data_IF_973769968445
#
_entry.id   IF_973769968445
#
_cell.length_a   1.000
_cell.length_b   1.000
_cell.length_c   1.000
_cell.angle_alpha   90.00
_cell.angle_beta   90.00
_cell.angle_gamma   90.00
#
_symmetry.space_group_name_H-M   'P 1'
#
loop_
_entity.id
_entity.type
_entity.pdbx_description
1 polymer ?
#
# COMPACT_ATOMS: atom_id res chain seq x y z
N UNK A 1 3.23 26.91 -3.72
CA UNK A 1 4.40 27.43 -1.94
C UNK A 1 5.03 26.35 -2.02
N UNK A 2 6.29 26.38 -2.24
CA UNK A 2 7.22 25.54 -2.19
C UNK A 2 7.52 24.78 -0.56
N UNK A 3 7.77 23.60 -0.33
CA UNK A 3 8.57 23.22 1.05
C UNK A 3 7.04 22.48 1.10
N UNK A 4 7.04 22.28 3.35
CA UNK A 4 6.60 21.37 3.65
C UNK A 4 5.09 22.09 3.78
N UNK A 5 4.18 21.50 3.22
CA UNK A 5 2.35 21.99 3.34
C UNK A 5 1.56 21.54 4.58
N UNK A 6 2.10 20.53 5.62
CA UNK A 6 2.27 20.93 6.38
C UNK A 6 2.63 22.41 7.66
N UNK A 7 3.94 22.27 7.32
CA UNK A 7 4.51 23.41 7.91
C UNK A 7 4.03 24.84 6.92
N UNK A 8 3.50 25.35 5.77
CA UNK A 8 2.81 25.60 5.61
C UNK A 8 1.68 26.43 6.41
N UNK A 9 0.28 24.92 6.11
CA UNK A 9 -0.75 25.35 6.62
C UNK A 9 -0.51 25.75 7.81
N UNK A 10 0.62 25.38 9.25
CA UNK A 10 0.75 25.45 9.88
C UNK A 10 0.72 26.85 10.90
N UNK A 11 2.06 27.75 9.87
CA UNK A 11 2.57 29.07 9.35
C UNK A 11 1.73 29.74 9.52
N UNK A 12 0.74 30.19 8.13
CA UNK A 12 -0.48 30.83 7.74
C UNK A 12 -1.15 30.92 7.98
N UNK A 13 -2.37 29.46 8.64
CA UNK A 13 -3.35 29.81 9.40
C UNK A 13 -2.93 29.47 10.51
N UNK A 14 -2.48 29.63 11.71
CA UNK A 14 -2.01 29.32 12.86
C UNK A 14 -2.44 28.35 13.21
N UNK A 15 -2.47 27.16 13.06
CA UNK A 15 -3.23 25.73 13.44
C UNK A 15 -2.36 25.20 14.35
N UNK A 16 -2.59 24.45 15.48
CA UNK A 16 -2.20 23.60 15.90
C UNK A 16 -1.38 22.03 15.31
N UNK A 17 -0.18 21.69 15.14
CA UNK A 17 0.48 20.50 15.19
C UNK A 17 -0.27 19.72 13.97
N UNK A 18 -1.44 18.68 14.93
CA UNK A 18 -2.02 17.61 14.56
C UNK A 18 -3.46 18.03 13.37
N UNK A 19 -3.79 19.39 13.43
CA UNK A 19 -4.93 20.06 12.73
C UNK A 19 -3.95 20.16 11.06
N UNK A 20 -2.99 20.96 11.48
CA UNK A 20 -2.11 20.84 10.04
C UNK A 20 -1.90 19.64 9.10
N UNK A 21 -1.83 19.22 9.77
CA UNK A 21 -1.52 17.34 9.34
C UNK A 21 -2.23 16.87 8.79
N UNK A 22 -3.68 16.98 9.25
CA UNK A 22 -5.16 16.21 9.09
C UNK A 22 -5.55 17.40 7.84
N UNK A 23 -5.39 18.70 7.56
CA UNK A 23 -5.46 19.81 6.75
C UNK A 23 -4.74 19.30 5.17
N UNK A 24 -3.27 18.45 5.61
CA UNK A 24 -2.10 18.81 4.43
C UNK A 24 -2.79 17.24 4.21
N UNK A 25 -3.18 16.22 4.66
CA UNK A 25 -3.69 14.89 3.91
C UNK A 25 -5.24 15.23 3.17
N UNK A 26 -5.66 16.32 3.70
CA UNK A 26 -6.76 16.55 2.89
C UNK A 26 -6.46 17.03 1.62
N UNK A 27 -5.44 18.01 1.13
CA UNK A 27 -5.28 19.09 0.55
C UNK A 27 -4.34 17.65 -0.51
N UNK A 28 -3.31 16.86 0.31
CA UNK A 28 -2.83 15.95 -0.49
C UNK A 28 -3.78 14.79 -1.47
N UNK A 29 -4.75 14.20 -0.69
CA UNK A 29 -6.02 13.54 -1.24
C UNK A 29 -6.80 14.45 -2.54
N UNK A 30 -7.00 15.94 -2.32
CA UNK A 30 -7.51 16.22 -3.03
C UNK A 30 -6.44 16.65 -4.42
N UNK A 31 -5.50 17.06 -4.52
CA UNK A 31 -4.63 17.41 -5.04
C UNK A 31 -4.01 16.03 -6.21
N UNK A 32 -3.84 14.74 -5.78
CA UNK A 32 -3.40 13.63 -6.33
C UNK A 32 -4.89 13.45 -6.91
N UNK A 33 -6.56 13.44 -6.53
CA UNK A 33 -7.91 13.56 -6.94
C UNK A 33 -7.90 12.07 -7.02
N UNK A 34 -7.52 11.29 -4.90
CA UNK A 34 -7.72 9.97 -5.09
C UNK A 34 -9.70 9.55 -4.82
N UNK A 35 -10.03 9.23 -5.45
CA UNK A 35 -11.53 8.46 -5.33
C UNK A 35 -11.57 7.98 -4.05
N UNK A 36 -12.37 9.00 -3.14
CA UNK A 36 -13.18 8.21 -1.78
C UNK A 36 -15.07 8.56 -1.72
N UNK A 37 -15.58 8.71 -2.94
CA UNK A 37 -16.69 9.00 -3.15
C UNK A 37 -17.56 7.64 -3.48
N UNK A 38 -16.87 6.79 -3.94
CA UNK A 38 -17.50 5.42 -4.51
C UNK A 38 -18.43 4.30 -3.33
N UNK A 39 -19.46 4.26 -3.68
CA UNK A 39 -20.16 3.47 -2.68
C UNK A 39 -19.43 1.96 -1.87
N UNK A 40 -18.40 1.57 -2.53
CA UNK A 40 -17.83 0.71 -1.85
C UNK A 40 -17.12 0.82 -0.83
N UNK A 41 -16.51 2.60 -0.85
CA UNK A 41 -15.71 3.63 0.51
C UNK A 41 -16.37 3.87 1.17
N UNK A 42 -17.67 3.92 1.36
CA UNK A 42 -19.03 4.38 1.98
C UNK A 42 -18.46 3.87 3.71
N UNK A 43 -18.29 2.66 4.02
CA UNK A 43 -17.74 2.43 5.28
C UNK A 43 -16.54 2.59 5.75
N UNK A 44 -15.18 3.57 5.09
CA UNK A 44 -14.27 3.99 6.03
C UNK A 44 -14.68 5.37 5.91
N UNK A 45 -13.67 5.73 7.32
CA UNK A 45 -13.78 7.07 7.80
C UNK A 45 -12.94 8.38 7.07
N UNK A 46 -12.50 9.35 7.55
CA UNK A 46 -11.99 10.29 7.62
C UNK A 46 -10.23 9.62 8.09
N UNK A 47 -10.63 9.26 9.40
CA UNK A 47 -9.29 8.74 9.53
C UNK A 47 -8.40 7.55 9.21
N UNK A 48 -9.05 6.58 7.93
CA UNK A 48 -8.89 5.98 7.73
C UNK A 48 -7.67 5.72 6.33
N UNK A 49 -8.74 7.30 5.37
CA UNK A 49 -8.01 7.88 4.02
C UNK A 49 -6.77 8.72 4.58
N UNK A 50 -7.02 8.79 5.86
CA UNK A 50 -5.79 10.47 6.93
C UNK A 50 -4.45 9.51 6.67
N UNK A 51 -4.79 8.72 7.73
CA UNK A 51 -3.88 7.24 7.73
C UNK A 51 -3.05 6.87 6.29
N UNK A 52 -3.84 6.67 5.74
CA UNK A 52 -3.37 5.98 4.24
C UNK A 52 -2.89 7.50 3.64
N UNK A 53 -3.11 8.09 3.39
CA UNK A 53 -2.80 9.51 2.92
C UNK A 53 -1.12 9.61 3.78
N UNK A 54 -1.65 9.96 4.94
CA UNK A 54 0.19 10.09 5.50
C UNK A 54 1.12 9.35 4.97
N UNK A 55 0.83 7.58 5.16
CA UNK A 55 1.93 6.49 4.69
C UNK A 55 2.52 6.70 3.13
N UNK A 56 1.37 7.29 2.35
CA UNK A 56 2.44 7.76 1.17
C UNK A 56 2.51 9.15 0.71
N UNK A 57 2.13 9.63 1.76
CA UNK A 57 3.20 11.09 1.75
C UNK A 57 4.53 11.20 2.24
N UNK A 58 4.80 9.82 3.46
CA UNK A 58 5.62 9.69 4.33
C UNK A 58 6.44 9.04 3.16
N UNK A 59 6.10 8.28 2.27
CA UNK A 59 6.88 6.84 1.91
C UNK A 59 7.00 6.76 0.14
N UNK A 60 5.92 7.79 -0.22
CA UNK A 60 6.09 7.44 -1.89
C UNK A 60 6.40 9.50 -2.54
N UNK A 61 6.30 10.29 -1.73
CA UNK A 61 7.09 11.30 -2.55
C UNK A 61 8.29 11.40 -2.20
N UNK A 62 8.78 12.58 -3.06
CA UNK A 62 10.29 13.18 -2.89
C UNK A 62 10.62 13.14 -1.22
N UNK A 63 11.90 13.28 -0.94
CA UNK A 63 12.15 13.89 0.46
C UNK A 63 12.35 15.04 0.59
N UNK A 64 11.84 15.25 1.90
CA UNK A 64 11.81 16.95 2.15
C UNK A 64 13.16 17.86 1.45
N UNK A 65 14.31 16.71 1.42
CA UNK A 65 15.87 17.43 1.03
C UNK A 65 15.45 18.23 -0.24
N UNK A 66 14.55 17.68 -1.44
CA UNK A 66 15.05 17.38 -2.75
C UNK A 66 14.25 18.97 -2.87
N UNK A 67 15.45 19.95 -3.72
CA UNK A 67 14.66 21.30 -3.52
C UNK A 67 14.09 21.99 -4.88
N UNK A 68 14.03 20.56 -5.93
CA UNK A 68 12.95 20.90 -6.87
C UNK A 68 11.34 20.39 -7.35
N UNK A 69 11.42 19.85 -5.82
CA UNK A 69 9.66 19.02 -5.57
C UNK A 69 9.19 19.69 -4.08
N UNK A 70 8.09 19.18 -4.78
CA UNK A 70 7.10 19.68 -3.24
C UNK A 70 6.71 18.32 -2.34
N UNK A 71 6.55 18.40 -1.27
CA UNK A 71 6.87 17.21 -0.15
C UNK A 71 5.47 16.54 -0.54
N UNK A 72 4.64 16.66 -1.11
CA UNK A 72 3.42 15.91 -2.12
C UNK A 72 3.62 15.40 -3.07
N UNK A 73 4.57 16.02 -4.16
CA UNK A 73 4.77 15.49 -5.31
C UNK A 73 5.20 13.79 -5.23
N UNK A 74 4.79 13.03 -5.74
CA UNK A 74 4.91 11.81 -5.80
C UNK A 74 6.20 11.37 -6.21
N UNK A 75 7.13 10.51 -6.05
CA UNK A 75 8.08 10.26 -6.80
C UNK A 75 7.72 9.20 -7.95
N UNK A 76 8.47 9.94 -9.27
CA UNK A 76 7.69 9.28 -10.43
C UNK A 76 8.39 8.39 -10.79
N UNK A 77 10.05 7.90 -10.89
CA UNK A 77 10.99 7.19 -11.00
C UNK A 77 10.64 6.14 -9.87
N UNK A 78 10.32 5.83 -8.76
CA UNK A 78 9.99 4.77 -7.88
C UNK A 78 8.81 4.43 -8.45
N UNK A 79 7.78 4.90 -9.09
CA UNK A 79 6.59 4.12 -9.29
C UNK A 79 7.05 4.30 -10.90
N UNK A 80 7.64 4.21 -11.81
CA UNK A 80 7.78 3.29 -12.69
C UNK A 80 8.31 2.27 -12.79
N UNK A 81 9.96 2.25 -11.19
CA UNK A 81 10.22 1.18 -10.84
C UNK A 81 9.31 0.01 -10.69
N UNK A 82 8.19 0.48 -9.76
CA UNK A 82 7.22 -0.61 -9.44
C UNK A 82 6.53 -1.61 -10.51
N UNK A 83 6.77 -1.63 -11.93
CA UNK A 83 6.47 -2.55 -13.05
C UNK A 83 7.39 -3.76 -12.77
N UNK A 84 8.37 -3.31 -12.27
CA UNK A 84 9.71 -4.55 -12.26
C UNK A 84 9.05 -5.94 -11.30
N UNK A 85 8.26 -5.25 -10.75
CA UNK A 85 7.16 -6.13 -9.38
C UNK A 85 6.36 -7.42 -10.19
N UNK A 86 6.57 -7.33 -11.86
CA UNK A 86 6.05 -8.21 -11.99
C UNK A 86 6.90 -9.73 -12.46
N UNK A 87 7.87 -9.74 -12.21
CA UNK A 87 8.82 -10.79 -11.93
C UNK A 87 8.94 -11.89 -10.75
N UNK A 88 8.21 -11.12 -9.92
CA UNK A 88 7.43 -11.83 -9.00
C UNK A 88 6.45 -12.64 -9.15
N UNK A 89 5.66 -12.11 -10.21
CA UNK A 89 4.55 -13.26 -10.60
C UNK A 89 5.00 -14.34 -11.42
N UNK A 90 6.37 -14.43 -12.31
CA UNK A 90 6.70 -15.55 -12.84
C UNK A 90 7.94 -16.20 -12.05
N UNK A 91 8.00 -16.11 -10.76
CA UNK A 91 8.47 -16.78 -9.46
C UNK A 91 7.41 -17.19 -8.55
N UNK A 92 6.28 -17.01 -9.03
CA UNK A 92 4.89 -16.58 -7.99
C UNK A 92 5.11 -18.49 -7.19
N UNK A 93 5.02 -19.29 -7.58
CA UNK A 93 5.68 -20.78 -7.19
C UNK A 93 6.55 -21.08 -5.82
N UNK A 94 7.31 -20.26 -6.02
CA UNK A 94 8.92 -20.35 -5.03
C UNK A 94 8.31 -19.42 -4.18
N UNK A 95 8.14 -18.21 -4.41
CA UNK A 95 7.31 -16.89 -3.08
C UNK A 95 6.13 -17.77 -2.67
N UNK A 96 5.26 -18.42 -3.15
CA UNK A 96 4.06 -19.16 -2.50
C UNK A 96 4.70 -20.23 -1.80
N UNK A 97 5.77 -20.93 -1.81
CA UNK A 97 6.50 -21.87 -1.08
C UNK A 97 7.06 -21.55 0.44
N UNK A 98 7.93 -20.13 -0.18
CA UNK A 98 8.15 -19.66 1.17
C UNK A 98 7.38 -18.99 2.42
N UNK A 99 6.33 -18.48 1.63
CA UNK A 99 5.07 -18.07 2.17
C UNK A 99 4.22 -18.87 3.08
N UNK A 100 3.95 -19.87 2.37
CA UNK A 100 3.32 -21.04 2.93
C UNK A 100 4.15 -21.76 4.27
N UNK A 101 5.13 -22.20 4.08
CA UNK A 101 6.06 -22.76 4.83
C UNK A 101 6.14 -21.82 6.33
N UNK A 102 6.40 -19.99 5.94
CA UNK A 102 6.00 -19.38 6.91
C UNK A 102 5.12 -19.21 7.73
N UNK A 103 3.99 -19.74 7.10
CA UNK A 103 2.62 -19.38 7.57
C UNK A 103 2.45 -20.35 8.24
N UNK A 104 2.18 -21.82 7.97
CA UNK A 104 1.68 -23.14 8.22
C UNK A 104 1.72 -23.30 9.79
N UNK A 105 2.56 -22.25 10.62
CA UNK A 105 2.62 -23.01 12.25
C UNK A 105 1.34 -21.55 12.42
N UNK A 106 1.76 -20.21 11.70
CA UNK A 106 0.45 -19.11 12.28
C UNK A 106 -0.84 -19.47 11.77
N UNK A 107 -1.19 -20.02 11.17
CA UNK A 107 -2.39 -20.03 10.72
C UNK A 107 -3.04 -21.15 10.91
N UNK A 108 -4.57 -21.12 11.37
CA UNK A 108 -5.50 -22.62 11.78
C UNK A 108 -5.69 -23.24 9.80
N UNK A 109 -5.79 -24.31 10.32
CA UNK A 109 -5.77 -25.11 8.76
C UNK A 109 -6.63 -24.88 7.96
N UNK A 110 -7.73 -24.05 8.06
CA UNK A 110 -8.72 -23.50 7.31
C UNK A 110 -8.42 -22.39 6.36
N UNK A 111 -7.62 -21.62 7.45
CA UNK A 111 -7.04 -20.16 7.02
C UNK A 111 -5.68 -20.65 5.64
N UNK A 112 -5.22 -21.72 6.35
CA UNK A 112 -3.63 -21.99 5.49
C UNK A 112 -4.37 -22.74 4.04
N UNK A 113 -5.12 -23.51 4.45
CA UNK A 113 -5.55 -24.38 2.89
C UNK A 113 -6.50 -23.54 1.51
N UNK A 114 -6.94 -22.41 2.63
CA UNK A 114 -7.70 -21.75 1.64
C UNK A 114 -6.53 -20.75 1.36
N UNK A 115 -5.80 -20.17 1.80
CA UNK A 115 -4.36 -19.37 1.51
C UNK A 115 -3.68 -20.02 -0.02
N UNK A 116 -3.12 -21.16 0.39
CA UNK A 116 -2.70 -22.50 -0.66
C UNK A 116 -3.70 -21.80 -2.19
N UNK A 117 -5.06 -22.29 -2.07
CA UNK A 117 -6.02 -22.58 -2.99
C UNK A 117 -6.08 -20.86 -4.14
N UNK A 118 -5.95 -19.62 -3.13
CA UNK A 118 -6.00 -18.30 -3.51
C UNK A 118 -4.89 -17.48 -3.79
N UNK A 119 -3.82 -18.51 -3.53
CA UNK A 119 -2.17 -17.32 -3.29
C UNK A 119 -1.82 -16.44 -4.51
N UNK A 120 -2.46 -17.27 -5.74
CA UNK A 120 -2.12 -16.83 -7.04
C UNK A 120 -2.99 -15.61 -7.58
N UNK A 121 -4.06 -15.18 -6.77
CA UNK A 121 -5.07 -14.42 -7.20
C UNK A 121 -4.53 -13.37 -6.10
N UNK A 122 -4.12 -13.53 -4.71
CA UNK A 122 -3.66 -12.19 -3.97
C UNK A 122 -2.43 -11.73 -4.27
N UNK A 123 -1.86 -12.74 -4.81
CA UNK A 123 -0.35 -11.91 -5.32
C UNK A 123 -0.36 -11.08 -6.56
N UNK A 124 -1.69 -11.63 -7.56
CA UNK A 124 -1.49 -11.01 -8.93
C UNK A 124 -2.71 -9.25 -8.11
N UNK A 125 -3.01 -9.36 -7.28
CA UNK A 125 -3.91 -8.61 -6.79
C UNK A 125 -2.75 -7.08 -6.04
N UNK A 126 -1.96 -8.12 -5.44
CA UNK A 126 -1.10 -6.93 -4.76
C UNK A 126 -0.01 -6.55 -5.36
N UNK A 127 0.71 -7.33 -6.65
CA UNK A 127 1.53 -6.67 -7.60
C UNK A 127 0.95 -6.13 -8.90
N UNK A 128 0.05 -6.39 -9.00
CA UNK A 128 -0.94 -5.75 -10.50
C UNK A 128 -1.46 -4.47 -10.07
N UNK A 129 -1.40 -4.21 -8.76
CA UNK A 129 -1.83 -2.93 -8.38
C UNK A 129 -0.56 -1.68 -8.47
N UNK A 130 0.85 -2.18 -7.89
CA UNK A 130 2.09 -1.54 -7.88
C UNK A 130 2.36 -1.30 -8.99
N UNK A 131 2.45 -2.74 -10.20
CA UNK A 131 2.44 -2.49 -11.60
C UNK A 131 2.15 -1.18 -12.26
N UNK A 132 0.89 -0.41 -11.66
CA UNK A 132 -0.13 0.15 -12.64
C UNK A 132 0.27 1.64 -11.57
N UNK A 133 0.57 1.56 -10.52
CA UNK A 133 0.76 3.11 -10.18
C UNK A 133 0.96 4.40 -10.44
N UNK A 134 2.13 4.16 -11.78
CA UNK A 134 2.64 4.82 -12.58
C UNK A 134 1.40 5.98 -13.22
N UNK A 135 0.46 5.18 -13.59
CA UNK A 135 -0.85 5.50 -14.43
C UNK A 135 -1.66 6.44 -13.24
N UNK A 136 -1.82 7.59 -13.76
CA UNK A 136 -2.85 8.50 -13.18
C UNK A 136 -3.87 8.43 -12.63
N UNK A 137 -4.36 7.62 -13.72
CA UNK A 137 -6.10 6.96 -13.57
C UNK A 137 -5.92 5.74 -12.16
N UNK A 138 -5.60 4.80 -12.36
CA UNK A 138 -4.98 3.64 -11.56
C UNK A 138 -4.55 4.12 -9.96
N UNK A 139 -3.92 5.18 -10.22
CA UNK A 139 -2.92 5.65 -8.81
C UNK A 139 -4.37 6.41 -8.27
N UNK A 140 -5.63 7.12 -8.88
CA UNK A 140 -6.69 8.36 -8.07
C UNK A 140 -7.84 6.88 -7.58
N UNK A 141 -7.66 6.22 -8.19
CA UNK A 141 -8.51 4.94 -8.19
C UNK A 141 -7.64 3.73 -6.70
N UNK A 142 -6.68 3.90 -6.03
CA UNK A 142 -5.70 3.27 -5.49
C UNK A 142 -6.81 2.74 -4.36
N UNK A 143 -7.21 3.38 -3.44
CA UNK A 143 -8.53 3.32 -2.27
C UNK A 143 -9.12 2.35 -2.55
N UNK A 144 -10.14 2.20 -3.51
CA UNK A 144 -11.11 1.25 -4.13
C UNK A 144 -10.61 0.20 -4.89
N UNK A 145 -8.93 0.14 -5.24
CA UNK A 145 -8.78 -1.29 -6.41
C UNK A 145 -8.14 -2.01 -4.71
N UNK A 146 -7.49 -1.32 -3.67
CA UNK A 146 -7.38 -1.98 -2.13
C UNK A 146 -8.20 -2.50 -2.00
N UNK A 147 -10.03 -1.76 -1.77
CA UNK A 147 -10.87 -2.07 -1.32
C UNK A 147 -11.56 -3.64 -1.97
N UNK A 148 -11.67 -3.83 -3.91
CA UNK A 148 -11.89 -4.65 -4.28
C UNK A 148 -11.16 -5.87 -4.18
N UNK A 149 -9.74 -5.20 -5.02
CA UNK A 149 -9.20 -6.81 -5.14
C UNK A 149 -8.36 -7.28 -3.88
N UNK A 150 -8.55 -6.77 -3.05
CA UNK A 150 -7.72 -7.39 -1.58
C UNK A 150 -8.77 -7.32 -0.79
N UNK A 151 -9.34 -6.25 0.06
CA UNK A 151 -9.78 -6.57 1.48
C UNK A 151 -11.15 -7.37 0.93
N UNK A 152 -12.38 -7.20 0.18
CA UNK A 152 -13.50 -8.04 -0.43
C UNK A 152 -13.46 -9.54 -0.27
N UNK A 153 -12.15 -9.76 -1.00
CA UNK A 153 -11.97 -11.52 -0.79
C UNK A 153 -11.35 -11.97 0.14
N UNK A 154 -10.65 -11.29 1.26
CA UNK A 154 -9.91 -11.70 2.42
C UNK A 154 -11.53 -11.48 3.39
N UNK A 155 -12.28 -10.86 3.52
CA UNK A 155 -13.82 -11.16 4.36
C UNK A 155 -14.70 -11.78 3.64
N UNK A 156 -15.02 -11.86 2.75
CA UNK A 156 -15.34 -13.12 2.03
C UNK A 156 -15.06 -14.46 2.59
N UNK A 157 -13.83 -14.83 2.74
CA UNK A 157 -13.46 -15.92 3.17
C UNK A 157 -12.91 -16.03 5.36
N UNK A 158 -13.34 -15.02 5.75
CA UNK A 158 -13.61 -14.71 7.39
C UNK A 158 -12.48 -14.56 7.78
N UNK A 159 -10.58 -14.31 6.81
CA UNK A 159 -9.86 -13.80 7.99
C UNK A 159 -9.87 -13.06 9.04
N UNK A 160 -9.36 -13.34 10.00
CA UNK A 160 -9.05 -12.29 11.04
C UNK A 160 -8.02 -11.61 10.50
N UNK A 161 -8.03 -10.14 11.47
CA UNK A 161 -7.12 -9.17 11.29
C UNK A 161 -5.74 -9.31 11.58
N UNK A 162 -5.20 -10.40 12.79
CA UNK A 162 -4.38 -11.42 12.29
C UNK A 162 -3.54 -12.09 11.48
N UNK A 163 -4.43 -13.02 11.00
CA UNK A 163 -4.29 -13.79 9.66
C UNK A 163 -3.70 -12.67 8.38
N UNK A 164 -4.73 -11.91 7.89
CA UNK A 164 -4.41 -10.65 7.62
C UNK A 164 -2.93 -10.09 7.38
N UNK A 165 -2.42 -9.67 8.90
CA UNK A 165 -1.10 -9.53 9.27
C UNK A 165 -0.53 -10.21 8.85
N UNK A 166 -0.30 -11.42 9.95
CA UNK A 166 0.63 -12.80 9.53
C UNK A 166 1.09 -12.25 7.71
N UNK A 167 -0.15 -12.87 7.24
CA UNK A 167 0.07 -12.99 5.51
C UNK A 167 0.89 -11.66 4.73
N UNK A 168 0.40 -10.42 5.13
CA UNK A 168 1.07 -9.35 4.52
C UNK A 168 2.91 -9.20 4.72
N UNK A 169 2.95 -9.61 6.29
CA UNK A 169 4.32 -9.75 6.76
C UNK A 169 5.18 -10.79 5.80
N UNK A 170 4.60 -12.11 6.24
CA UNK A 170 5.27 -12.68 5.42
C UNK A 170 5.39 -12.68 3.92
N UNK A 171 4.31 -12.54 2.98
CA UNK A 171 4.04 -12.08 2.05
C UNK A 171 5.23 -11.45 1.52
N UNK A 172 5.42 -10.41 2.18
CA UNK A 172 6.95 -9.20 2.06
C UNK A 172 8.11 -9.76 2.15
N UNK A 173 8.01 -10.17 3.65
CA UNK A 173 9.75 -10.47 3.94
C UNK A 173 9.90 -12.19 2.86
N UNK A 174 9.50 -12.89 2.46
CA UNK A 174 9.57 -14.14 1.58
C UNK A 174 9.72 -13.80 -0.09
N UNK A 175 9.58 -12.22 -0.66
CA UNK A 175 9.51 -12.00 -1.57
C UNK A 175 11.07 -11.58 -1.43
N UNK A 176 11.53 -11.17 -0.74
CA UNK A 176 13.27 -10.74 -0.23
C UNK A 176 14.06 -11.97 -0.52
N UNK A 177 13.56 -12.87 -0.56
CA UNK A 177 14.92 -14.44 -0.73
C UNK A 177 14.19 -14.77 -2.05
N UNK A 178 13.24 -14.59 -2.70
CA UNK A 178 12.96 -15.03 -4.11
C UNK A 178 14.39 -14.38 -5.36
N UNK A 179 15.12 -14.80 -5.65
CA UNK A 179 16.29 -14.53 -6.53
C UNK A 179 16.12 -13.28 -7.54
N UNK A 180 15.05 -13.25 -8.26
CA UNK A 180 14.52 -11.89 -8.66
C UNK A 180 14.44 -10.61 -8.18
N UNK A 181 14.04 -10.76 -6.66
CA UNK A 181 14.67 -9.45 -6.25
C UNK A 181 15.41 -9.01 -5.12
N UNK A 182 16.61 -9.79 -5.74
CA UNK A 182 17.96 -10.11 -4.86
C UNK A 182 18.45 -8.61 -5.73
N UNK A 183 18.10 -7.94 -6.82
CA UNK A 183 18.72 -7.20 -7.06
C UNK A 183 18.26 -5.66 -5.89
N UNK A 184 19.48 -4.53 -5.45
CA UNK A 184 19.22 -3.85 -4.53
C UNK A 184 17.74 -2.93 -4.51
N UNK A 185 17.88 -2.21 -5.91
CA UNK A 185 16.69 -1.37 -6.27
C UNK A 185 15.33 -1.81 -6.36
N UNK A 186 15.42 -3.00 -7.03
CA UNK A 186 14.03 -3.94 -7.32
C UNK A 186 13.21 -4.25 -5.44
N UNK A 187 14.47 -4.39 -4.54
CA UNK A 187 13.96 -5.30 -3.52
C UNK A 187 14.08 -3.81 -2.44
N UNK A 188 14.31 -2.46 -2.71
CA UNK A 188 13.97 -1.53 -1.94
C UNK A 188 12.63 -0.94 -2.72
N UNK A 189 12.64 -1.13 -3.66
CA UNK A 189 11.05 -0.43 -4.34
C UNK A 189 9.86 -1.66 -3.77
N UNK A 190 10.33 -2.96 -3.84
CA UNK A 190 9.30 -3.14 -3.11
C UNK A 190 8.80 -3.33 -1.78
N UNK A 191 9.71 -2.86 -1.01
CA UNK A 191 9.80 -2.68 0.52
C UNK A 191 9.27 -1.44 0.84
N UNK A 192 9.80 -0.50 0.06
CA UNK A 192 8.72 0.73 -0.21
C UNK A 192 7.45 0.57 -0.35
N UNK A 193 7.20 0.15 -1.45
CA UNK A 193 5.54 -0.42 -1.70
C UNK A 193 4.41 -0.97 -1.07
N UNK A 194 5.46 -2.43 -0.52
CA UNK A 194 4.69 -3.20 0.82
C UNK A 194 4.18 -2.36 1.93
N UNK A 195 5.27 -1.73 2.52
CA UNK A 195 4.89 -1.09 3.79
C UNK A 195 3.56 -0.28 3.45
N UNK A 196 3.51 1.03 2.45
CA UNK A 196 2.19 1.47 2.25
C UNK A 196 1.20 0.66 2.22
N UNK A 197 1.58 -0.26 1.42
CA UNK A 197 0.30 -0.94 0.67
C UNK A 197 -0.74 -1.70 2.21
N UNK A 198 0.49 -2.65 3.00
CA UNK A 198 0.26 -2.70 3.72
C UNK A 198 -0.53 -2.13 5.25
N UNK A 199 0.28 -1.28 5.65
CA UNK A 199 -0.58 -0.45 6.43
C UNK A 199 -1.56 0.32 6.12
N UNK A 200 -1.76 0.53 4.67
CA UNK A 200 -3.54 0.99 4.29
C UNK A 200 -4.66 -0.06 4.23
N UNK A 201 -3.88 -1.55 3.81
CA UNK A 201 -4.98 -2.41 3.67
C UNK A 201 -5.29 -3.10 5.52
N UNK A 202 -4.31 -2.76 6.26
CA UNK A 202 -4.88 -3.24 8.13
C UNK A 202 -5.70 -2.44 8.20
N UNK A 203 -5.42 -0.97 8.27
CA UNK A 203 -6.41 0.22 8.43
C UNK A 203 -7.44 0.33 7.96
N UNK A 204 -7.69 -0.36 6.71
CA UNK A 204 -8.83 -0.06 6.05
C UNK A 204 -9.73 -1.36 6.36
N UNK A 205 -9.55 -2.47 7.05
CA UNK A 205 -9.41 -3.79 7.02
C UNK A 205 -10.68 -3.88 8.71
N UNK A 206 -11.47 -3.12 8.02
CA UNK A 206 -12.48 -3.49 9.56
C UNK A 206 -13.33 -4.43 9.14
N UNK A 207 -13.92 -5.31 10.64
CA UNK A 207 -14.17 -6.85 10.32
C UNK A 207 -15.83 -6.39 11.04
#
# INVERSE_FOLDING_TARGET
>A
MQGSVVQNIRNFFLLPEELAKRYGAVVFIACMRFETSKRKLQHLTFSDFYHCALSIMESWTYPESSPDFDDTDLDREFLLDLRELRLLIEKEKEHKHLVCMRLKPALLERSYQELEINFRTYSRALIGLGCNLHRSRDLRCLFLELVERCLEPWKQVSWSHADLRNFLTAYTQCASEVDVLREADVKSSWERYMAVVSSCLLRMYHT
#
